data_IF_178007764741
#
_entry.id   IF_178007764741
#
_cell.length_a   1.000
_cell.length_b   1.000
_cell.length_c   1.000
_cell.angle_alpha   90.00
_cell.angle_beta   90.00
_cell.angle_gamma   90.00
#
_symmetry.space_group_name_H-M   'P 1'
#
loop_
_entity.id
_entity.type
_entity.pdbx_description
1 polymer ?
#
# COMPACT_ATOMS: atom_id res chain seq x y z
N UNK A 1 58.65 -19.21 -33.89
CA UNK A 1 58.29 -18.20 -33.33
C UNK A 1 56.79 -17.87 -32.83
N UNK A 2 55.86 -19.02 -32.32
CA UNK A 2 54.72 -18.82 -32.31
C UNK A 2 54.11 -18.53 -30.86
N UNK A 3 55.05 -18.70 -29.81
CA UNK A 3 54.76 -18.77 -28.18
C UNK A 3 54.48 -18.09 -27.65
N UNK A 4 55.34 -16.55 -28.18
CA UNK A 4 55.32 -15.18 -28.03
C UNK A 4 53.65 -14.10 -28.48
N UNK A 5 52.97 -14.72 -28.84
CA UNK A 5 51.65 -14.06 -29.50
C UNK A 5 50.80 -14.28 -28.27
N UNK A 6 50.39 -15.99 -28.37
CA UNK A 6 49.72 -16.28 -27.16
C UNK A 6 49.66 -15.93 -25.81
N UNK A 7 51.19 -15.32 -25.49
CA UNK A 7 50.99 -14.22 -23.99
C UNK A 7 50.12 -12.94 -24.53
N UNK A 8 50.65 -12.44 -25.30
CA UNK A 8 50.08 -11.11 -25.66
C UNK A 8 48.09 -11.01 -25.84
N UNK A 9 48.21 -12.26 -26.35
CA UNK A 9 46.38 -12.33 -26.57
C UNK A 9 45.63 -12.75 -25.07
N UNK A 10 46.36 -13.36 -23.81
CA UNK A 10 45.48 -13.30 -22.41
C UNK A 10 45.67 -12.44 -22.21
N UNK A 11 46.64 -10.94 -21.95
CA UNK A 11 46.60 -10.15 -21.36
C UNK A 11 45.42 -8.68 -21.58
N UNK A 12 44.72 -9.12 -23.04
CA UNK A 12 43.98 -8.24 -23.34
C UNK A 12 42.22 -8.47 -22.34
N UNK A 13 42.20 -9.72 -22.02
CA UNK A 13 41.19 -10.48 -21.52
C UNK A 13 41.11 -9.62 -19.46
N UNK A 14 41.81 -9.24 -18.85
CA UNK A 14 41.76 -8.85 -17.75
C UNK A 14 41.26 -7.63 -18.06
N UNK A 15 40.23 -7.06 -19.02
CA UNK A 15 39.47 -5.46 -18.54
C UNK A 15 39.24 -5.67 -16.98
N UNK A 16 39.61 -4.72 -15.85
CA UNK A 16 39.14 -4.21 -14.89
C UNK A 16 37.40 -3.89 -15.15
N UNK A 17 36.83 -5.12 -14.96
CA UNK A 17 35.12 -4.63 -15.14
C UNK A 17 35.11 -3.98 -13.37
N UNK A 18 35.27 -2.68 -13.21
CA UNK A 18 34.81 -1.79 -11.94
C UNK A 18 33.48 -2.43 -11.43
N UNK A 19 33.20 -3.13 -10.78
CA UNK A 19 31.89 -3.46 -10.60
C UNK A 19 30.95 -1.91 -10.27
N UNK A 20 29.94 -2.40 -10.70
CA UNK A 20 29.19 -1.08 -10.79
C UNK A 20 29.06 -0.61 -9.33
N UNK A 21 29.22 0.95 -9.61
CA UNK A 21 28.80 1.33 -7.97
C UNK A 21 27.52 0.89 -7.66
N UNK A 22 27.57 0.50 -6.16
CA UNK A 22 25.94 0.66 -6.18
C UNK A 22 25.62 1.99 -6.30
N UNK A 23 24.20 1.99 -7.00
CA UNK A 23 23.09 3.35 -7.43
C UNK A 23 22.84 3.42 -5.62
N UNK A 24 23.54 4.21 -4.76
CA UNK A 24 22.84 5.03 -3.34
C UNK A 24 22.26 5.82 -4.32
N UNK A 25 20.61 5.72 -4.14
CA UNK A 25 19.42 5.80 -4.27
C UNK A 25 19.49 7.03 -3.51
N UNK A 26 19.69 7.86 -3.47
CA UNK A 26 19.42 8.63 -2.51
C UNK A 26 18.16 9.18 -2.12
N UNK A 27 17.40 8.48 -0.93
CA UNK A 27 16.10 8.59 -0.80
C UNK A 27 15.79 10.04 -0.59
N UNK A 28 15.39 11.04 -1.26
CA UNK A 28 14.91 12.49 -1.07
C UNK A 28 13.57 12.25 -0.08
N UNK A 29 13.02 12.55 0.77
CA UNK A 29 11.98 12.49 1.78
C UNK A 29 11.35 13.22 0.53
N UNK A 30 9.97 12.82 0.51
CA UNK A 30 8.66 13.46 -0.14
C UNK A 30 8.43 14.90 0.52
N UNK A 31 8.80 16.08 -0.33
CA UNK A 31 8.40 17.54 0.06
C UNK A 31 6.80 17.17 0.10
N UNK A 32 5.99 16.77 0.71
CA UNK A 32 4.56 17.15 0.47
C UNK A 32 3.83 17.35 1.59
N UNK A 33 4.74 18.47 2.55
CA UNK A 33 3.98 18.72 4.12
C UNK A 33 2.90 20.19 3.84
N UNK A 34 3.50 20.55 2.53
CA UNK A 34 2.68 21.61 1.86
C UNK A 34 1.28 21.10 1.74
N UNK A 35 1.14 20.10 1.35
CA UNK A 35 -0.30 19.72 0.84
C UNK A 35 -0.93 19.55 1.58
N UNK A 36 -2.62 19.79 1.54
CA UNK A 36 -3.93 19.78 2.27
C UNK A 36 -4.40 18.49 2.25
N UNK A 37 -4.44 18.45 0.93
CA UNK A 37 -4.85 17.50 0.39
C UNK A 37 -4.83 16.31 -1.03
N UNK A 38 -5.19 15.07 -0.86
CA UNK A 38 -4.42 14.20 -1.95
C UNK A 38 -5.56 12.82 -2.83
N UNK A 39 -5.66 13.06 -3.77
CA UNK A 39 -6.67 12.07 -4.24
C UNK A 39 -5.87 11.11 -5.12
N UNK A 40 -6.35 9.91 -5.73
CA UNK A 40 -5.58 9.01 -6.14
C UNK A 40 -6.59 8.03 -6.06
N UNK A 41 -5.95 7.03 -7.62
CA UNK A 41 -6.94 5.15 -7.51
C UNK A 41 -5.60 4.59 -7.66
N UNK A 42 -6.23 3.11 -7.53
CA UNK A 42 -5.07 1.89 -6.94
C UNK A 42 -6.04 0.67 -7.04
N UNK A 43 -5.24 -0.22 -6.41
CA UNK A 43 -6.15 -1.43 -6.60
C UNK A 43 -5.25 -2.60 -5.25
N UNK A 44 -6.27 -3.12 -4.84
CA UNK A 44 -5.49 -4.49 -4.14
C UNK A 44 -5.84 -5.51 -4.57
N UNK A 45 -4.62 -6.39 -4.55
CA UNK A 45 -4.29 -7.28 -5.05
C UNK A 45 -4.26 -8.68 -3.71
N UNK A 46 -5.02 -9.32 -4.20
CA UNK A 46 -5.20 -10.86 -2.96
C UNK A 46 -4.62 -12.08 -4.01
N UNK A 47 -3.45 -13.15 -3.19
CA UNK A 47 -3.30 -14.28 -3.97
C UNK A 47 -2.74 -15.87 -2.89
N UNK A 48 -3.65 -16.51 -2.84
CA UNK A 48 -3.84 -17.45 -2.42
C UNK A 48 -4.71 -17.88 -2.05
N UNK A 49 -5.24 -17.73 -0.52
CA UNK A 49 -6.53 -18.50 0.34
C UNK A 49 -7.84 -17.51 -0.45
N UNK A 50 -7.40 -16.46 -0.97
CA UNK A 50 -8.54 -15.65 -1.05
C UNK A 50 -7.83 -14.69 -2.33
N UNK A 51 -7.91 -15.47 -3.50
CA UNK A 51 -8.12 -14.67 -4.78
C UNK A 51 -8.43 -13.41 -5.33
N UNK A 52 -8.13 -12.87 -5.65
CA UNK A 52 -9.25 -11.58 -6.04
C UNK A 52 -8.40 -9.80 -6.04
N UNK A 53 -9.01 -9.08 -7.23
CA UNK A 53 -8.40 -7.68 -6.82
C UNK A 53 -9.92 -6.78 -7.04
N UNK A 54 -9.70 -5.41 -6.08
CA UNK A 54 -10.54 -4.74 -5.94
C UNK A 54 -9.97 -3.67 -6.19
N UNK A 55 -10.66 -2.82 -7.16
CA UNK A 55 -9.79 -1.56 -7.74
C UNK A 55 -10.14 -0.49 -6.62
N UNK A 56 -9.87 0.08 -6.01
CA UNK A 56 -10.33 1.61 -5.16
C UNK A 56 -10.19 3.37 -6.00
N UNK A 57 -10.70 4.00 -5.23
CA UNK A 57 -10.63 5.64 -5.48
C UNK A 57 -10.52 6.00 -4.19
N UNK A 58 -9.38 7.17 -4.30
CA UNK A 58 -9.58 8.02 -2.75
C UNK A 58 -9.82 9.15 -2.68
N UNK A 59 -10.60 9.61 -1.86
CA UNK A 59 -9.93 11.54 -1.83
C UNK A 59 -9.37 11.54 -0.10
N UNK A 60 -7.92 12.24 0.59
CA UNK A 60 -8.09 12.29 1.72
C UNK A 60 -7.24 13.57 2.16
N UNK A 61 -8.06 13.83 2.93
CA UNK A 61 -7.31 15.73 3.99
C UNK A 61 -6.54 14.92 4.65
N UNK A 62 -5.47 15.77 5.27
CA UNK A 62 -5.04 15.33 6.63
C UNK A 62 -5.02 14.61 7.90
N UNK A 63 -6.34 14.72 7.88
CA UNK A 63 -6.85 13.64 8.71
C UNK A 63 -8.09 13.03 8.65
N UNK A 64 -9.04 13.02 7.59
CA UNK A 64 -9.75 12.24 7.27
C UNK A 64 -9.20 11.69 5.53
N UNK A 65 -9.74 10.42 5.44
CA UNK A 65 -9.68 9.49 3.93
C UNK A 65 -10.88 8.81 4.21
N UNK A 66 -10.99 9.23 2.17
CA UNK A 66 -12.74 8.25 1.69
C UNK A 66 -12.11 7.28 1.04
N UNK A 67 -12.75 6.59 0.97
CA UNK A 67 -12.00 5.31 0.46
C UNK A 67 -13.50 4.51 -0.60
N UNK A 68 -13.18 4.24 -1.90
CA UNK A 68 -15.02 3.57 -2.16
C UNK A 68 -13.74 2.21 -3.13
N UNK A 69 -13.87 1.27 -2.55
CA UNK A 69 -14.01 -0.28 -3.29
C UNK A 69 -14.73 -0.95 -4.64
N UNK A 70 -14.58 -0.74 -5.58
CA UNK A 70 -15.08 -1.57 -6.90
C UNK A 70 -14.57 -2.83 -6.94
N UNK A 71 -15.39 -3.89 -7.67
CA UNK A 71 -14.62 -5.27 -8.29
C UNK A 71 -14.44 -4.78 -9.44
N UNK A 72 -13.52 -6.20 -10.08
CA UNK A 72 -13.66 -5.75 -11.32
C UNK A 72 -14.23 -5.65 -12.65
N UNK A 73 -15.88 -5.81 -12.12
CA UNK A 73 -16.62 -5.33 -13.13
C UNK A 73 -17.34 -3.15 -12.82
N UNK A 74 -16.39 -3.01 -12.07
CA UNK A 74 -17.05 -1.73 -11.43
C UNK A 74 -18.26 -1.35 -10.42
N UNK A 75 -18.17 -2.30 -9.86
CA UNK A 75 -19.62 -2.19 -8.62
C UNK A 75 -18.73 -1.76 -7.59
N UNK A 76 -19.97 -0.99 -6.53
CA UNK A 76 -18.99 -0.47 -5.63
C UNK A 76 -19.59 -1.74 -4.60
N UNK A 77 -18.53 -2.01 -3.63
CA UNK A 77 -18.03 -2.69 -2.91
C UNK A 77 -18.34 -2.84 -1.32
N UNK A 78 -17.18 -2.00 -1.28
CA UNK A 78 -17.21 -1.01 -0.12
C UNK A 78 -16.65 0.30 -0.03
N UNK A 79 -16.81 1.11 1.07
CA UNK A 79 -16.40 2.15 1.22
C UNK A 79 -16.23 2.54 2.61
N UNK A 80 -14.83 3.20 2.54
CA UNK A 80 -14.20 3.35 4.11
C UNK A 80 -14.44 5.13 4.36
N UNK A 81 -14.24 5.22 5.34
CA UNK A 81 -13.75 6.40 6.40
C UNK A 81 -12.56 6.46 7.39
N UNK A 82 -12.00 6.95 7.16
CA UNK A 82 -10.49 6.76 8.01
C UNK A 82 -10.56 8.22 8.78
N UNK A 83 -10.49 8.47 10.14
CA UNK A 83 -10.18 9.38 10.73
C UNK A 83 -9.26 9.21 11.96
N UNK A 84 -8.44 9.22 11.43
CA UNK A 84 -7.14 9.53 13.07
C UNK A 84 -7.15 8.11 13.31
N UNK A 85 -7.52 7.20 14.09
CA UNK A 85 -7.42 6.46 14.65
C UNK A 85 -8.62 5.38 14.27
N UNK A 86 -9.27 6.10 13.67
CA UNK A 86 -10.87 5.31 13.57
C UNK A 86 -11.55 5.08 12.43
N UNK A 87 -12.34 4.45 12.09
CA UNK A 87 -12.74 3.95 10.76
C UNK A 87 -13.96 3.11 11.57
N UNK A 88 -14.95 3.62 9.97
CA UNK A 88 -16.20 3.42 9.55
C UNK A 88 -16.10 2.86 8.09
N UNK A 89 -16.40 1.33 8.15
CA UNK A 89 -16.87 0.95 6.76
C UNK A 89 -18.13 0.50 6.60
N UNK A 90 -18.65 1.02 5.18
CA UNK A 90 -20.30 0.26 4.89
C UNK A 90 -20.09 -0.45 3.43
N UNK A 91 -20.22 -1.67 3.79
CA UNK A 91 -20.48 -2.97 2.96
C UNK A 91 -21.61 -2.43 2.10
N UNK A 92 -21.54 -1.93 0.79
CA UNK A 92 -22.52 -1.27 -0.19
C UNK A 92 -23.10 -2.12 -0.54
N UNK A 93 -22.54 -3.37 -0.92
CA UNK A 93 -23.26 -4.89 -1.30
C UNK A 93 -24.40 -4.84 -0.57
N UNK A 94 -24.16 -5.38 0.62
CA UNK A 94 -24.75 -5.90 2.03
C UNK A 94 -25.89 -4.85 2.63
N UNK A 95 -25.42 -3.58 2.33
CA UNK A 95 -26.02 -2.55 2.55
C UNK A 95 -26.00 -2.32 4.28
N UNK A 96 -25.16 -2.71 4.87
CA UNK A 96 -24.21 -2.50 6.34
C UNK A 96 -23.18 -2.18 6.33
N UNK A 97 -23.01 -1.43 7.80
CA UNK A 97 -22.39 -0.80 8.55
C UNK A 97 -21.47 -1.18 9.63
N UNK A 98 -19.96 -1.24 9.14
CA UNK A 98 -19.53 -2.29 10.38
C UNK A 98 -18.59 -0.64 11.21
N UNK A 99 -18.40 -1.20 12.43
CA UNK A 99 -17.76 -0.36 13.03
C UNK A 99 -16.33 -1.02 13.63
N UNK A 100 -15.72 -0.52 14.36
CA UNK A 100 -14.00 -0.91 14.16
C UNK A 100 -13.83 -2.40 14.54
N UNK A 101 -14.26 -2.79 15.04
CA UNK A 101 -14.33 -4.08 16.08
C UNK A 101 -14.44 -5.32 14.69
N UNK A 102 -15.73 -5.11 14.53
CA UNK A 102 -16.21 -5.83 13.16
C UNK A 102 -15.43 -5.39 12.08
N UNK A 103 -14.83 -4.40 11.43
CA UNK A 103 -13.78 -3.95 10.21
C UNK A 103 -12.25 -5.27 10.68
N UNK A 104 -11.97 -4.86 11.64
CA UNK A 104 -10.76 -6.21 11.87
C UNK A 104 -10.91 -7.48 11.83
N UNK A 105 -12.20 -7.93 11.81
CA UNK A 105 -12.93 -9.34 11.85
C UNK A 105 -12.75 -10.05 10.69
N UNK A 106 -13.26 -8.16 9.61
CA UNK A 106 -13.91 -8.87 8.50
C UNK A 106 -12.72 -8.46 7.27
N UNK A 107 -11.69 -7.40 7.30
CA UNK A 107 -11.53 -7.53 6.70
C UNK A 107 -9.62 -7.50 7.17
N UNK A 108 -9.40 -9.00 6.36
CA UNK A 108 -7.43 -9.14 7.30
C UNK A 108 -6.74 -8.07 7.11
N UNK A 109 -6.99 -6.79 5.66
CA UNK A 109 -6.19 -5.79 6.00
C UNK A 109 -5.67 -4.97 7.55
N UNK A 110 -6.73 -4.72 7.79
CA UNK A 110 -6.45 -4.19 8.91
C UNK A 110 -6.32 -4.96 9.99
N UNK A 111 -6.02 -6.03 9.92
CA UNK A 111 -5.34 -7.30 11.27
C UNK A 111 -3.65 -6.94 11.02
N UNK A 112 -3.18 -6.39 10.12
CA UNK A 112 -2.13 -5.71 9.43
C UNK A 112 -1.50 -4.76 9.63
N UNK A 113 -2.15 -4.16 8.89
CA UNK A 113 -1.99 -2.19 9.11
C UNK A 113 -3.26 -1.33 9.81
N UNK A 114 -2.47 -0.46 10.24
CA UNK A 114 -3.84 0.49 10.93
C UNK A 114 -4.22 1.26 10.18
N UNK A 115 -5.41 1.80 10.74
CA UNK A 115 -5.66 2.81 10.00
C UNK A 115 -4.94 4.31 9.70
N UNK A 116 -3.98 4.67 10.30
CA UNK A 116 -3.38 5.61 10.12
C UNK A 116 -2.32 5.59 9.30
N UNK A 117 -1.80 3.98 8.91
CA UNK A 117 -0.80 3.54 8.33
C UNK A 117 -1.26 3.41 6.61
N UNK A 118 -2.79 3.12 6.86
CA UNK A 118 -3.09 2.76 5.35
C UNK A 118 -3.00 4.88 4.90
N UNK A 119 -3.48 5.79 5.57
CA UNK A 119 -3.69 6.80 5.46
C UNK A 119 -2.47 7.42 5.19
N UNK A 120 -1.48 6.78 5.42
CA UNK A 120 0.14 7.54 5.36
C UNK A 120 0.67 6.81 3.86
N UNK A 121 0.19 5.62 3.79
CA UNK A 121 0.26 4.80 2.53
C UNK A 121 -0.38 5.94 1.75
N UNK A 122 -1.67 5.93 1.71
CA UNK A 122 -2.11 6.89 0.52
C UNK A 122 -1.45 8.11 -0.08
N UNK A 123 -1.19 8.47 1.27
CA UNK A 123 0.11 10.28 0.90
C UNK A 123 0.71 9.63 0.46
N UNK A 124 1.61 8.28 0.32
CA UNK A 124 3.22 7.81 -0.17
C UNK A 124 4.01 8.32 1.06
N UNK A 125 3.88 8.46 2.07
CA UNK A 125 4.38 8.74 3.25
C UNK A 125 3.89 7.12 4.25
N UNK A 126 5.21 6.60 3.83
CA UNK A 126 5.30 5.73 5.00
C UNK A 126 6.38 6.22 5.52
N UNK A 127 6.71 5.89 7.30
CA UNK A 127 7.63 5.98 8.30
C UNK A 127 8.60 5.76 7.67
N UNK A 128 9.90 6.09 7.89
CA UNK A 128 10.95 6.00 7.11
C UNK A 128 12.04 5.46 8.12
N UNK A 129 11.23 4.28 9.12
CA UNK A 129 11.65 3.31 9.83
C UNK A 129 11.64 2.00 8.69
N UNK A 130 10.71 2.03 7.59
CA UNK A 130 10.85 0.85 7.05
C UNK A 130 11.85 0.87 5.59
N UNK A 131 13.10 0.53 5.94
CA UNK A 131 14.03 -0.01 4.60
C UNK A 131 13.81 -0.91 4.23
N UNK A 132 13.28 -1.20 3.12
CA UNK A 132 12.70 -2.26 2.06
C UNK A 132 11.95 -3.78 2.69
N UNK A 133 11.99 -4.12 4.06
CA UNK A 133 11.68 -5.16 4.35
C UNK A 133 11.73 -5.17 5.68
N UNK A 134 10.06 -5.39 6.25
CA UNK A 134 10.30 -5.61 8.01
C UNK A 134 9.27 -7.30 8.09
N UNK A 135 9.83 -8.02 8.90
CA UNK A 135 9.31 -8.53 9.33
C UNK A 135 8.77 -8.45 10.53
N UNK A 136 7.27 -8.83 10.47
CA UNK A 136 5.80 -8.47 11.37
C UNK A 136 5.80 -9.61 12.18
N UNK A 137 6.59 -9.61 13.40
CA UNK A 137 5.95 -10.66 14.42
C UNK A 137 4.69 -9.91 14.94
N UNK A 138 3.97 -10.22 14.71
CA UNK A 138 2.02 -10.01 16.20
C UNK A 138 2.39 -10.96 16.69
N UNK A 139 2.09 -10.36 18.07
CA UNK A 139 1.42 -11.31 19.25
C UNK A 139 0.50 -12.42 18.98
N UNK A 140 0.26 -13.22 19.68
CA UNK A 140 0.82 -14.87 19.35
C UNK A 140 -0.78 -15.34 18.66
N UNK A 141 -1.42 -14.97 17.85
CA UNK A 141 -2.38 -14.93 17.04
C UNK A 141 -2.59 -14.35 15.98
N UNK A 142 -1.67 -13.65 15.89
CA UNK A 142 -1.88 -12.96 14.50
C UNK A 142 -0.52 -12.82 13.11
N UNK A 143 -0.48 -12.62 11.91
CA UNK A 143 -0.17 -13.62 11.11
C UNK A 143 1.95 -12.89 11.28
N UNK A 144 2.72 -14.36 10.97
CA UNK A 144 3.82 -13.98 10.52
C UNK A 144 3.99 -13.67 9.30
N UNK A 145 4.83 -12.95 8.92
CA UNK A 145 4.59 -12.08 7.33
C UNK A 145 6.12 -11.49 7.07
N UNK A 146 6.33 -11.21 5.92
CA UNK A 146 6.58 -10.28 5.52
C UNK A 146 6.10 -8.97 4.86
N UNK A 147 6.37 -7.62 5.20
CA UNK A 147 6.34 -6.40 4.52
C UNK A 147 7.21 -5.84 3.79
N UNK A 148 6.76 -5.24 2.40
CA UNK A 148 7.40 -5.27 1.41
C UNK A 148 7.35 -3.80 0.84
N UNK A 149 8.35 -2.71 0.88
CA UNK A 149 7.77 -1.17 -0.04
C UNK A 149 8.41 -0.70 -1.29
N UNK A 150 7.52 -0.87 -2.09
CA UNK A 150 8.15 0.24 -3.12
C UNK A 150 8.14 1.72 -3.57
N UNK A 151 8.61 2.26 -3.58
CA UNK A 151 8.64 4.04 -3.81
C UNK A 151 9.05 3.99 -5.62
N UNK A 152 8.38 5.03 -6.04
CA UNK A 152 8.06 5.95 -7.60
C UNK A 152 9.04 7.64 -7.20
N UNK A 153 10.40 7.63 -7.59
CA UNK A 153 10.53 8.81 -8.02
C UNK A 153 9.54 9.63 -8.61
N UNK A 154 9.44 11.19 -7.96
CA UNK A 154 8.09 11.69 -8.61
C UNK A 154 8.48 13.22 -8.19
N UNK A 155 7.99 14.19 -8.92
CA UNK A 155 8.35 15.76 -8.91
C UNK A 155 8.30 16.55 -7.31
N UNK A 156 7.86 15.39 -6.32
CA UNK A 156 7.90 15.84 -4.92
C UNK A 156 8.57 14.65 -4.08
N UNK A 157 9.45 13.88 -4.52
CA UNK A 157 10.75 12.83 -4.04
C UNK A 157 10.11 11.58 -4.24
N UNK A 158 10.50 10.45 -3.51
CA UNK A 158 10.47 9.02 -3.66
C UNK A 158 8.73 9.07 -2.65
N UNK A 159 7.97 8.84 -3.42
CA UNK A 159 6.46 8.06 -3.07
C UNK A 159 6.33 7.00 -2.92
N UNK A 160 6.55 6.44 -1.96
CA UNK A 160 5.50 4.81 -1.77
C UNK A 160 4.27 4.46 -2.58
N UNK A 161 4.44 4.25 -3.38
CA UNK A 161 3.08 3.12 -4.11
C UNK A 161 2.33 2.09 -4.15
N UNK A 162 3.46 1.34 -3.76
CA UNK A 162 3.29 -0.23 -3.50
C UNK A 162 3.34 -1.08 -2.42
N UNK A 163 2.84 -1.59 -1.61
CA UNK A 163 3.17 -2.64 -0.20
C UNK A 163 2.57 -3.90 -1.06
N UNK A 164 3.20 -4.71 -0.31
CA UNK A 164 3.20 -5.95 -0.34
C UNK A 164 3.25 -6.69 1.00
N UNK A 165 2.13 -7.31 1.17
CA UNK A 165 2.03 -8.38 2.35
C UNK A 165 1.96 -9.91 2.13
N UNK A 166 3.24 -10.84 2.73
CA UNK A 166 3.28 -12.30 2.58
C UNK A 166 3.19 -12.59 3.75
N UNK A 167 2.19 -13.28 3.58
CA UNK A 167 1.89 -14.09 5.22
C UNK A 167 2.28 -15.99 4.57
N UNK A 168 3.38 -16.06 5.99
CA UNK A 168 3.77 -17.43 5.75
C UNK A 168 3.12 -18.33 5.61
N UNK A 169 2.32 -18.10 6.69
CA UNK A 169 1.56 -19.61 6.96
C UNK A 169 0.86 -20.02 5.95
N UNK A 170 -0.14 -19.34 5.53
CA UNK A 170 -0.86 -19.29 4.68
C UNK A 170 -0.73 -18.83 2.98
N UNK A 171 0.56 -19.18 2.51
CA UNK A 171 1.05 -19.06 1.16
C UNK A 171 -0.18 -17.49 0.57
N UNK A 172 -0.30 -17.33 1.43
CA UNK A 172 -1.41 -15.85 0.62
C UNK A 172 -0.25 -14.72 0.75
N UNK A 173 -0.51 -13.73 -0.41
CA UNK A 173 0.19 -12.72 -0.50
C UNK A 173 -0.80 -11.53 -0.71
N UNK A 174 -1.09 -10.08 0.14
CA UNK A 174 -1.70 -8.99 -0.24
C UNK A 174 -0.97 -7.77 -1.16
N UNK A 175 -1.28 -7.02 -1.76
CA UNK A 175 -0.71 -5.91 -2.85
C UNK A 175 -1.44 -5.12 -2.57
N UNK A 176 -1.12 -3.79 -1.84
CA UNK A 176 -1.92 -2.51 -2.48
C UNK A 176 -0.70 -1.79 -3.38
N UNK A 177 -1.57 -1.31 -4.25
CA UNK A 177 -0.90 -0.73 -5.59
C UNK A 177 -1.83 0.80 -5.74
N UNK A 178 -1.11 2.09 -5.42
CA UNK A 178 -1.54 2.93 -6.21
C UNK A 178 -0.86 3.81 -7.49
N UNK A 179 -1.91 3.47 -8.61
CA UNK A 179 -1.21 3.64 -9.92
C UNK A 179 -1.30 5.38 -10.27
N UNK A 180 -2.28 6.33 -9.46
CA UNK A 180 -2.42 7.77 -9.65
C UNK A 180 -2.59 8.47 -8.72
N UNK A 181 -1.69 9.59 -8.23
CA UNK A 181 -1.86 10.23 -7.06
C UNK A 181 -1.75 11.61 -7.48
N UNK A 182 -2.71 12.66 -6.99
CA UNK A 182 -2.58 13.81 -7.24
C UNK A 182 -2.75 14.66 -5.99
N UNK A 183 -1.84 15.58 -5.41
CA UNK A 183 -2.04 16.59 -4.33
C UNK A 183 -2.51 17.88 -4.72
N UNK A 184 -3.35 18.51 -3.92
CA UNK A 184 -4.22 19.67 -3.40
C UNK A 184 -5.77 19.48 -4.44
N UNK A 185 -5.80 18.49 -4.58
CA UNK A 185 -7.07 17.73 -5.10
C UNK A 185 -7.84 17.07 -4.30
N UNK A 186 -9.57 17.24 -4.53
CA UNK A 186 -10.45 16.22 -4.09
C UNK A 186 -11.54 15.80 -4.80
N UNK A 187 -11.82 14.00 -4.51
CA UNK A 187 -12.88 13.79 -5.55
C UNK A 187 -14.33 14.41 -4.36
N UNK A 188 -15.18 15.23 -4.83
CA UNK A 188 -15.93 15.71 -3.95
C UNK A 188 -17.26 14.75 -3.62
N UNK A 189 -17.56 14.48 -4.66
CA UNK A 189 -18.02 12.95 -4.62
C UNK A 189 -18.01 11.64 -3.62
N UNK A 190 -16.73 11.60 -3.31
CA UNK A 190 -16.36 10.83 -2.11
C UNK A 190 -16.68 11.20 -0.60
N UNK A 191 -16.48 12.66 -0.64
CA UNK A 191 -16.73 13.23 0.86
C UNK A 191 -18.47 13.36 1.20
N UNK A 192 -18.40 12.25 1.72
CA UNK A 192 -19.49 12.30 2.37
C UNK A 192 -19.62 10.72 3.49
N UNK A 193 -20.65 10.99 4.78
CA UNK A 193 -21.05 10.45 5.64
C UNK A 193 -21.77 9.26 5.03
N UNK A 194 -22.01 8.13 5.85
CA UNK A 194 -22.48 6.91 5.76
C UNK A 194 -23.94 7.20 6.26
N UNK A 195 -24.93 6.74 5.22
CA UNK A 195 -26.17 7.00 5.68
C UNK A 195 -26.42 6.25 7.29
N UNK A 196 -27.26 7.22 8.02
CA UNK A 196 -27.45 7.28 9.63
C UNK A 196 -28.81 5.55 9.41
N UNK A 197 -29.46 5.93 8.13
CA UNK A 197 -30.08 4.26 7.31
C UNK A 197 -29.38 3.12 7.30
N UNK A 198 -27.94 3.42 7.51
CA UNK A 198 -27.50 1.79 7.50
C UNK A 198 -27.44 0.95 8.35
N UNK A 199 -28.02 0.15 8.48
CA UNK A 199 -27.91 -0.98 9.98
C UNK A 199 -26.51 -1.17 10.32
N UNK A 200 -26.45 -0.49 11.17
CA UNK A 200 -24.73 -1.38 12.18
C UNK A 200 -25.06 -2.53 12.69
N UNK A 201 -23.96 -3.32 12.30
CA UNK A 201 -23.95 -4.71 12.79
C UNK A 201 -22.99 -4.30 14.14
N UNK A 202 -23.53 -4.84 15.46
CA UNK A 202 -22.84 -4.93 16.74
C UNK A 202 -22.90 -6.12 16.39
N UNK A 203 -21.31 -7.21 15.75
CA UNK A 203 -21.48 -8.53 16.31
C UNK A 203 -20.54 -8.33 17.54
N UNK A 204 -21.15 -8.14 18.47
CA UNK A 204 -20.87 -8.38 19.68
C UNK A 204 -21.77 -10.44 20.29
N UNK A 205 -21.44 -10.96 19.89
CA UNK A 205 -21.36 -13.00 19.94
C UNK A 205 -20.74 -13.63 20.05
#
# INVERSE_FOLDING_TARGET
MNKFYIVILLIVFFGCSTPPKPIINDYIEPDISSKDYCRGNGYILSKGKFDGRLNFTFSSSRNTSYIEFKDIIGRKTLFLIISNNDIDAWDMRKNRRYNKASIYLTLPLFQIIDPSELREFLWGEIAAVFSDVKDINTEPNKFNGQLQFKSVQTAFGALVNNVTFKINEENTQLTLEIIEREFDLQYPHLIREIPESIISIDESL
#
